data_IF_938462360186
#
_entry.id   IF_938462360186
#
_cell.length_a   1.000
_cell.length_b   1.000
_cell.length_c   1.000
_cell.angle_alpha   90.00
_cell.angle_beta   90.00
_cell.angle_gamma   90.00
#
_symmetry.space_group_name_H-M   'P 1'
#
loop_
_entity.id
_entity.type
_entity.pdbx_description
1 polymer ?
#
# COMPACT_ATOMS: atom_id res chain seq x y z
N UNK A 1 -6.44 -6.09 8.92
CA UNK A 1 -5.50 -6.11 8.17
C UNK A 1 -4.72 -5.24 7.70
N UNK A 2 -5.04 -3.78 7.39
CA UNK A 2 -4.41 -2.97 7.05
C UNK A 2 -3.63 -2.06 8.58
N UNK A 3 -3.54 -1.82 9.66
CA UNK A 3 -2.27 -2.22 11.05
C UNK A 3 -1.63 -2.98 10.59
N UNK A 4 -1.80 -4.28 10.19
CA UNK A 4 -0.64 -5.26 10.05
C UNK A 4 0.38 -4.79 8.64
N UNK A 5 0.18 -3.91 7.58
CA UNK A 5 0.48 -3.40 6.40
C UNK A 5 1.64 -2.26 7.18
N UNK A 6 0.44 -1.44 7.61
CA UNK A 6 1.33 -0.32 8.30
C UNK A 6 2.46 -0.76 9.22
N UNK A 7 2.16 -1.57 10.34
CA UNK A 7 3.14 -2.12 10.85
C UNK A 7 4.44 -3.17 10.49
N UNK A 8 3.72 -3.75 9.36
CA UNK A 8 4.97 -3.91 8.71
C UNK A 8 5.98 -3.48 7.75
N UNK A 9 5.63 -1.82 7.28
CA UNK A 9 6.33 -0.95 6.93
C UNK A 9 6.91 0.13 7.78
N UNK A 10 6.56 0.10 9.27
CA UNK A 10 7.15 0.52 9.65
C UNK A 10 8.49 -0.32 10.62
N UNK A 11 8.79 -1.46 10.24
CA UNK A 11 10.09 -2.46 10.31
C UNK A 11 10.98 -2.33 9.17
N UNK A 12 10.95 -1.56 8.36
CA UNK A 12 11.14 -2.17 7.00
C UNK A 12 12.48 -0.64 7.22
N UNK A 13 13.70 -0.83 6.94
CA UNK A 13 14.55 -0.22 6.60
C UNK A 13 14.84 0.15 5.15
N UNK A 14 15.54 1.57 4.78
CA UNK A 14 16.19 2.61 3.73
C UNK A 14 15.08 1.91 2.75
N UNK A 15 14.20 2.59 2.80
CA UNK A 15 12.49 2.22 1.96
C UNK A 15 13.31 3.87 1.16
N UNK A 16 13.16 3.69 -0.36
CA UNK A 16 13.55 4.38 -1.39
C UNK A 16 12.05 4.97 -1.96
N UNK A 17 11.22 4.13 -2.13
CA UNK A 17 9.53 4.26 -2.90
C UNK A 17 8.45 3.34 -2.02
N UNK A 18 7.51 3.52 -1.98
CA UNK A 18 6.42 2.66 -1.44
C UNK A 18 5.70 2.98 -2.49
N UNK A 19 4.77 1.38 -2.56
CA UNK A 19 3.10 1.76 -3.34
C UNK A 19 2.35 1.00 -2.37
N UNK A 20 1.31 2.01 -2.09
CA UNK A 20 -0.62 0.85 -1.90
C UNK A 20 -0.94 1.26 -2.98
N UNK A 21 -1.34 -0.34 -3.13
CA UNK A 21 -2.32 -1.14 -4.59
C UNK A 21 -3.28 -1.64 -3.45
N UNK A 22 -4.34 -0.61 -4.55
CA UNK A 22 -5.80 -1.90 -4.19
C UNK A 22 -6.50 -2.40 -5.34
N UNK A 23 -7.17 -3.73 -5.02
CA UNK A 23 -8.02 -4.12 -6.18
C UNK A 23 -9.26 -2.75 -6.62
N UNK A 24 -10.48 -3.20 -5.73
CA UNK A 24 -11.64 -2.12 -5.81
C UNK A 24 -12.04 -1.32 -4.16
N UNK A 25 -10.92 -1.35 -3.46
CA UNK A 25 -11.27 -0.78 -2.45
C UNK A 25 -10.10 0.67 -2.43
N UNK A 26 -10.68 1.46 -3.17
CA UNK A 26 -9.83 3.15 -3.15
C UNK A 26 -9.44 3.85 -1.64
N UNK A 27 -10.67 3.67 -0.80
CA UNK A 27 -10.73 4.58 0.29
C UNK A 27 -10.31 3.83 1.71
N UNK A 28 -10.25 2.66 1.26
CA UNK A 28 -9.11 1.95 2.03
C UNK A 28 -7.63 2.00 2.20
N UNK A 29 -7.05 1.88 0.97
CA UNK A 29 -6.13 2.03 0.52
C UNK A 29 -5.54 3.52 0.64
N UNK A 30 -6.31 4.42 0.23
CA UNK A 30 -5.45 5.84 0.87
C UNK A 30 -5.62 5.81 2.28
N UNK A 31 -6.24 5.78 3.33
CA UNK A 31 -6.65 5.66 4.50
C UNK A 31 -4.99 4.91 5.10
N UNK A 32 -4.57 3.85 4.44
CA UNK A 32 -3.47 3.48 4.78
C UNK A 32 -2.17 4.24 4.25
N UNK A 33 -2.75 4.73 2.96
CA UNK A 33 -1.60 5.81 1.77
C UNK A 33 -1.04 6.99 3.43
N UNK A 34 -2.48 7.67 3.83
CA UNK A 34 -2.16 9.06 4.66
C UNK A 34 -1.54 8.15 6.23
N UNK A 35 -2.17 7.13 7.07
CA UNK A 35 -1.28 6.66 7.62
C UNK A 35 0.44 6.44 7.40
N UNK A 36 0.58 5.34 6.47
CA UNK A 36 2.19 5.57 6.05
C UNK A 36 2.84 7.16 5.40
N UNK A 37 2.14 7.85 5.05
CA UNK A 37 2.52 9.19 5.42
C UNK A 37 3.11 9.94 6.34
N UNK A 38 2.65 9.88 7.76
CA UNK A 38 2.95 9.95 8.96
C UNK A 38 4.49 9.24 9.31
N UNK A 39 5.00 8.57 8.74
CA UNK A 39 6.36 8.30 9.14
C UNK A 39 7.05 7.85 7.52
N UNK A 40 6.68 7.81 6.96
CA UNK A 40 7.36 8.18 5.46
C UNK A 40 6.97 9.45 4.49
N UNK A 41 8.12 10.03 3.24
CA UNK A 41 7.81 11.00 2.75
C UNK A 41 6.25 11.14 1.81
N UNK A 42 5.17 11.83 1.97
CA UNK A 42 4.68 11.40 1.12
C UNK A 42 4.54 11.57 -0.30
N UNK A 43 5.22 12.03 -0.90
CA UNK A 43 5.59 12.35 -2.41
C UNK A 43 6.44 10.98 -2.66
N UNK A 44 6.96 10.18 -2.11
CA UNK A 44 7.44 9.12 -2.37
C UNK A 44 6.42 8.00 -1.77
N UNK A 45 5.50 7.71 -1.92
CA UNK A 45 3.97 6.76 -2.05
C UNK A 45 3.32 7.06 -3.22
N UNK A 46 2.91 5.71 -4.17
CA UNK A 46 2.42 5.99 -5.26
C UNK A 46 1.54 4.69 -4.74
N UNK A 47 0.01 5.99 -4.74
CA UNK A 47 -1.48 5.10 -5.03
C UNK A 47 -1.69 4.27 -6.27
N UNK A 48 -1.87 2.75 -6.30
CA UNK A 48 -2.35 2.55 -7.57
C UNK A 48 -3.51 1.42 -7.51
N UNK A 49 -4.03 1.40 -8.53
CA UNK A 49 -5.21 -0.11 -8.80
C UNK A 49 -4.37 -1.34 -8.96
N UNK A 50 -4.91 -2.40 -8.45
CA UNK A 50 -4.37 -3.28 -9.35
C UNK A 50 -4.93 -3.91 -10.84
N UNK A 51 -3.89 -4.36 -11.86
CA UNK A 51 -4.70 -5.02 -12.96
C UNK A 51 -5.71 -6.43 -13.18
N UNK A 52 -6.12 -6.39 -14.29
CA UNK A 52 -7.18 -7.95 -13.96
C UNK A 52 -6.54 -8.85 -13.26
N UNK A 53 -5.51 -9.17 -13.88
CA UNK A 53 -4.79 -10.62 -14.11
C UNK A 53 -4.31 -10.99 -13.01
N UNK A 54 -4.09 -9.54 -11.69
CA UNK A 54 -3.58 -10.13 -10.54
C UNK A 54 -4.85 -9.56 -9.48
N UNK A 55 -6.03 -8.98 -10.06
CA UNK A 55 -7.24 -8.78 -8.92
C UNK A 55 -8.16 -9.99 -8.78
N UNK A 56 -7.99 -10.88 -9.59
CA UNK A 56 -8.83 -12.40 -9.84
C UNK A 56 -8.58 -13.05 -8.91
N UNK A 57 -7.07 -13.41 -8.54
CA UNK A 57 -6.46 -13.77 -7.33
C UNK A 57 -6.42 -13.29 -6.21
N UNK A 58 -6.17 -12.26 -6.14
CA UNK A 58 -6.44 -11.46 -4.58
C UNK A 58 -8.30 -11.11 -4.37
N UNK A 59 -8.99 -11.08 -5.03
CA UNK A 59 -10.63 -10.79 -5.22
C UNK A 59 -10.48 -8.89 -4.64
N UNK A 60 -11.81 -9.02 -5.04
CA UNK A 60 -12.59 -7.98 -4.32
C UNK A 60 -11.98 -7.46 -3.07
N UNK A 61 -11.84 -6.02 -2.45
CA UNK A 61 -11.14 -5.42 -1.26
C UNK A 61 -9.47 -5.78 -0.94
N UNK A 62 -9.09 -6.76 -1.75
CA UNK A 62 -7.19 -7.11 -1.77
C UNK A 62 -6.77 -5.59 -1.91
N UNK A 63 -5.73 -5.74 -0.72
CA UNK A 63 -4.45 -4.17 -0.94
C UNK A 63 -3.45 -5.02 -0.64
N UNK A 64 -2.61 -4.14 -1.09
CA UNK A 64 -0.92 -4.94 -0.85
C UNK A 64 -0.33 -3.38 -0.82
N UNK A 65 1.09 -3.64 -0.13
CA UNK A 65 2.35 -2.86 -0.22
C UNK A 65 3.18 -3.02 -0.61
N UNK A 66 3.60 -2.56 -1.58
CA UNK A 66 5.30 -2.71 -2.65
C UNK A 66 6.22 -2.14 -1.78
N UNK A 67 7.27 -2.07 -2.10
CA UNK A 67 8.77 -1.15 -1.52
C UNK A 67 9.91 -1.20 -2.07
N UNK A 68 10.72 -0.83 -2.63
CA UNK A 68 11.84 -0.73 -2.73
C UNK A 68 13.16 -0.11 -1.98
N UNK A 69 14.37 -1.01 -2.16
CA UNK A 69 15.10 -0.31 -0.97
C UNK A 69 16.15 0.10 -2.00
#
# INVERSE_FOLDING_TARGET
>A
GIDKLFSFVKNVVDIKDLAVVHATTPDEAQILTEHIASIFPKERIRLARVGPALGVHGGPGAIAVAFRQ
#
